data_IF_930245445871
#
_entry.id   IF_930245445871
#
_cell.length_a   1.000
_cell.length_b   1.000
_cell.length_c   1.000
_cell.angle_alpha   90.00
_cell.angle_beta   90.00
_cell.angle_gamma   90.00
#
_symmetry.space_group_name_H-M   'P 1'
#
loop_
_entity.id
_entity.type
_entity.pdbx_description
1 polymer ?
#
# COMPACT_ATOMS: atom_id res chain seq x y z
N UNK A 1 -14.84 4.79 20.81
CA UNK A 1 -13.27 5.08 21.15
C UNK A 1 -13.12 4.53 18.99
N UNK A 2 -14.00 3.73 18.44
CA UNK A 2 -13.79 2.85 17.31
C UNK A 2 -14.18 4.58 16.71
N UNK A 3 -14.64 4.94 16.27
CA UNK A 3 -15.33 6.28 15.47
C UNK A 3 -14.54 7.56 15.51
N UNK A 4 -13.64 7.48 16.66
CA UNK A 4 -12.41 8.81 16.26
C UNK A 4 -11.09 8.14 15.21
N UNK A 5 -11.08 7.07 15.55
CA UNK A 5 -10.15 5.66 15.42
C UNK A 5 -10.13 5.75 13.73
N UNK A 6 -11.50 5.68 13.42
CA UNK A 6 -12.18 5.83 11.91
C UNK A 6 -11.53 6.57 11.10
N UNK A 7 -11.87 7.77 12.11
CA UNK A 7 -12.03 9.39 11.18
C UNK A 7 -10.72 9.76 11.13
N UNK A 8 -9.62 9.90 12.16
CA UNK A 8 -8.26 9.95 12.01
C UNK A 8 -7.78 8.77 10.95
N UNK A 9 -8.08 7.27 10.20
CA UNK A 9 -7.93 6.91 9.12
C UNK A 9 -8.30 7.15 8.15
N UNK A 10 -9.56 7.71 8.10
CA UNK A 10 -10.15 8.55 6.93
C UNK A 10 -9.36 9.70 6.52
N UNK A 11 -9.08 10.76 7.60
CA UNK A 11 -8.57 11.69 7.36
C UNK A 11 -6.94 11.49 6.71
N UNK A 12 -6.09 10.63 7.01
CA UNK A 12 -5.00 10.03 6.39
C UNK A 12 -5.15 8.92 5.15
N UNK A 13 -6.02 8.72 4.88
CA UNK A 13 -6.82 8.44 3.23
C UNK A 13 -6.91 9.71 2.57
N UNK A 14 -7.63 10.80 2.56
CA UNK A 14 -7.60 11.86 2.50
C UNK A 14 -6.37 12.49 2.01
N UNK A 15 -5.58 12.54 2.46
CA UNK A 15 -4.19 13.18 2.49
C UNK A 15 -3.49 12.78 1.14
N UNK A 16 -3.75 11.37 1.19
CA UNK A 16 -2.61 10.47 0.63
C UNK A 16 -3.75 10.45 -0.74
N UNK A 17 -4.88 10.47 -0.94
CA UNK A 17 -5.94 10.49 -1.95
C UNK A 17 -5.83 11.76 -2.69
N UNK A 18 -5.67 12.88 -1.91
CA UNK A 18 -5.60 14.16 -3.01
C UNK A 18 -4.05 14.39 -2.88
N UNK A 19 -3.19 14.03 -2.46
CA UNK A 19 -1.50 13.89 -3.55
C UNK A 19 -1.64 12.68 -4.17
N UNK A 20 -1.77 12.07 -4.33
CA UNK A 20 -2.07 10.93 -5.08
C UNK A 20 -3.06 11.77 -6.57
N UNK A 21 -3.64 12.71 -6.34
CA UNK A 21 -4.23 13.46 -7.17
C UNK A 21 -3.78 14.43 -8.10
N UNK A 22 -3.09 15.18 -7.13
CA UNK A 22 -2.09 16.06 -7.67
C UNK A 22 -1.57 15.54 -8.59
N UNK A 23 -0.73 14.28 -8.88
CA UNK A 23 0.27 13.62 -9.87
C UNK A 23 -0.56 13.39 -11.26
N UNK A 24 -1.71 13.40 -10.85
CA UNK A 24 -2.66 12.59 -11.79
C UNK A 24 -2.77 11.65 -12.04
N UNK A 25 -2.49 10.66 -11.03
CA UNK A 25 -2.84 8.83 -10.82
C UNK A 25 -4.20 8.32 -10.66
N UNK A 26 -5.27 8.23 -11.31
CA UNK A 26 -6.34 8.11 -11.76
C UNK A 26 -6.74 6.57 -11.09
N UNK A 27 -7.27 6.28 -9.36
CA UNK A 27 -7.13 5.54 -8.75
C UNK A 27 -8.19 4.42 -9.64
N UNK A 28 -7.71 2.92 -10.00
CA UNK A 28 -8.94 2.12 -10.09
C UNK A 28 -9.89 1.72 -8.68
N UNK A 29 -9.27 1.33 -7.75
CA UNK A 29 -9.80 0.94 -6.62
C UNK A 29 -9.46 1.92 -5.08
N UNK A 30 -10.84 2.09 -4.64
CA UNK A 30 -10.18 2.72 -3.36
C UNK A 30 -10.92 1.72 -2.35
N UNK A 31 -10.13 1.72 -1.05
CA UNK A 31 -10.64 1.05 0.09
C UNK A 31 -10.99 -0.41 -0.13
N UNK A 32 -10.66 -1.58 -0.55
CA UNK A 32 -10.80 -2.57 -0.76
C UNK A 32 -10.14 -3.56 0.11
N UNK A 33 -11.04 -4.81 0.40
CA UNK A 33 -10.38 -5.76 1.49
C UNK A 33 -9.98 -6.64 0.23
N UNK A 34 -8.62 -7.66 0.49
CA UNK A 34 -8.93 -8.78 -0.12
C UNK A 34 -8.33 -9.48 0.67
N UNK A 35 -8.84 -10.67 0.20
CA UNK A 35 -8.77 -12.17 1.55
C UNK A 35 -7.59 -12.93 1.84
N UNK A 36 -7.64 -12.97 2.72
CA UNK A 36 -6.01 -14.08 2.88
C UNK A 36 -6.00 -15.16 2.64
N UNK A 37 -4.99 -15.32 2.04
CA UNK A 37 -4.72 -17.03 1.19
C UNK A 37 -4.19 -17.87 1.80
N UNK A 38 -3.92 -17.53 3.31
CA UNK A 38 -3.49 -18.20 3.85
C UNK A 38 -3.42 -18.13 5.89
N UNK A 39 -3.49 -19.08 6.55
CA UNK A 39 -3.59 -18.84 7.56
C UNK A 39 -2.40 -18.55 8.50
N UNK A 40 -1.11 -18.05 7.56
CA UNK A 40 -0.08 -17.97 8.44
C UNK A 40 -0.03 -16.36 8.56
N UNK A 41 -0.93 -15.84 8.45
CA UNK A 41 -0.97 -14.37 8.23
C UNK A 41 -1.65 -14.04 9.69
N UNK A 42 -2.30 -14.79 10.32
CA UNK A 42 -3.09 -14.95 11.32
C UNK A 42 -4.07 -13.67 10.91
N UNK A 43 -4.88 -13.42 10.14
CA UNK A 43 -5.73 -12.29 9.34
C UNK A 43 -6.87 -13.22 8.06
N UNK A 44 -7.87 -12.48 8.20
CA UNK A 44 -9.15 -13.29 7.31
C UNK A 44 -8.66 -12.42 6.11
N UNK A 45 -8.51 -11.22 6.19
CA UNK A 45 -8.22 -9.86 5.36
C UNK A 45 -7.39 -8.78 5.36
N UNK A 46 -7.03 -8.59 4.20
CA UNK A 46 -6.05 -7.27 4.03
C UNK A 46 -7.03 -6.14 3.54
N UNK A 47 -6.37 -5.14 4.25
CA UNK A 47 -6.74 -3.43 3.66
C UNK A 47 -5.79 -3.07 2.43
N UNK A 48 -6.54 -2.67 1.47
CA UNK A 48 -5.99 -1.94 0.56
C UNK A 48 -6.46 -0.59 -0.04
N UNK A 49 -5.77 0.63 0.65
CA UNK A 49 -7.00 1.78 0.67
C UNK A 49 -6.37 2.88 -0.77
N UNK A 50 -5.41 2.23 -1.55
CA UNK A 50 -5.51 2.37 -2.85
C UNK A 50 -4.85 1.76 -4.11
N UNK A 51 -5.41 1.32 -4.86
CA UNK A 51 -5.10 0.16 -6.06
C UNK A 51 -5.23 1.05 -7.44
N UNK A 52 -3.69 0.94 -7.88
CA UNK A 52 -3.56 1.85 -9.33
C UNK A 52 -3.12 0.74 -10.20
N UNK A 53 -3.41 0.35 -11.34
CA UNK A 53 -3.47 -0.37 -12.61
C UNK A 53 -3.25 -0.08 -13.97
N UNK A 54 -1.71 -0.09 -14.02
CA UNK A 54 -1.33 0.71 -15.48
C UNK A 54 -0.47 -0.54 -16.38
N UNK A 55 -0.25 0.02 -17.51
CA UNK A 55 0.98 -0.30 -18.46
C UNK A 55 1.78 0.53 -18.09
N UNK A 56 2.91 -0.11 -17.75
CA UNK A 56 4.35 0.39 -17.03
C UNK A 56 4.76 1.14 -18.58
N UNK A 57 5.12 2.66 -18.12
CA UNK A 57 5.72 3.81 -19.11
C UNK A 57 7.47 3.21 -19.03
N UNK A 58 7.80 2.66 -18.30
CA UNK A 58 9.27 2.58 -18.26
C UNK A 58 9.86 0.88 -18.58
N UNK A 59 9.16 0.05 -18.03
CA UNK A 59 9.24 -1.43 -18.60
C UNK A 59 7.93 -2.09 -19.61
N UNK A 60 9.01 -2.54 -20.63
CA UNK A 60 7.92 -3.11 -21.61
C UNK A 60 7.56 -3.95 -21.51
N UNK A 61 5.94 -3.88 -21.71
CA UNK A 61 5.22 -5.48 -21.57
C UNK A 61 5.19 -5.40 -20.65
N UNK A 62 4.95 -4.98 -19.45
CA UNK A 62 4.43 -4.90 -18.18
C UNK A 62 3.51 -4.38 -17.65
N UNK A 63 2.81 -4.58 -16.99
CA UNK A 63 1.69 -3.82 -15.72
C UNK A 63 1.56 -3.85 -14.31
N UNK A 64 1.90 -2.45 -14.36
CA UNK A 64 2.10 -2.35 -13.01
C UNK A 64 1.09 -2.44 -11.98
N UNK A 65 0.98 -2.99 -11.00
CA UNK A 65 -0.12 -2.78 -9.93
C UNK A 65 0.46 -2.27 -8.22
N UNK A 66 0.19 -0.90 -8.61
CA UNK A 66 0.83 -0.38 -7.40
C UNK A 66 -0.28 -0.19 -6.35
N UNK A 67 0.04 -1.32 -4.71
CA UNK A 67 -1.10 -1.56 -3.67
C UNK A 67 -0.22 -0.48 -3.02
N UNK A 68 -1.19 0.69 -2.26
CA UNK A 68 -1.11 1.83 -1.55
C UNK A 68 -1.71 0.90 -0.23
N UNK A 69 -0.87 1.62 0.96
CA UNK A 69 -1.47 1.94 2.06
C UNK A 69 -0.97 3.25 3.07
N UNK A 70 -1.89 3.62 3.24
CA UNK A 70 -2.15 4.69 3.94
C UNK A 70 -1.83 5.22 5.52
N UNK A 71 -0.69 4.96 6.74
CA UNK A 71 -0.59 5.03 7.75
C UNK A 71 -0.61 6.58 8.59
N UNK A 72 -1.36 6.86 9.12
CA UNK A 72 -1.44 8.22 9.63
C UNK A 72 -1.78 7.96 10.95
N UNK A 73 -1.11 8.75 12.13
CA UNK A 73 -1.53 9.13 13.39
C UNK A 73 -1.89 10.32 13.93
N UNK A 74 -3.08 10.62 14.48
CA UNK A 74 -3.43 11.96 15.19
C UNK A 74 -2.17 12.58 15.99
N UNK A 75 -1.79 11.64 16.76
CA UNK A 75 -0.68 11.73 17.70
C UNK A 75 0.87 11.48 17.27
N UNK A 76 1.58 11.85 17.70
CA UNK A 76 3.15 11.22 17.32
C UNK A 76 2.99 9.86 17.81
N UNK A 77 4.00 8.85 16.81
CA UNK A 77 4.50 7.73 17.02
C UNK A 77 5.32 7.77 18.49
N UNK A 78 5.21 7.07 19.41
CA UNK A 78 5.28 7.12 20.30
C UNK A 78 6.81 5.73 20.09
N UNK A 79 7.10 4.80 19.66
CA UNK A 79 7.45 3.17 18.48
C UNK A 79 7.96 3.64 17.23
N UNK A 80 8.55 4.82 16.60
CA UNK A 80 7.74 5.25 15.15
C UNK A 80 9.23 3.68 14.28
N UNK A 81 10.11 3.00 14.73
CA UNK A 81 10.30 2.35 14.05
C UNK A 81 10.07 0.58 14.22
N UNK A 82 9.11 0.76 15.35
CA UNK A 82 8.37 -0.86 15.81
C UNK A 82 7.13 -1.31 14.70
N UNK A 83 6.74 0.82 15.22
CA UNK A 83 5.16 0.46 14.26
C UNK A 83 5.31 0.91 12.32
N UNK A 84 6.37 1.28 12.23
CA UNK A 84 6.51 1.37 10.45
C UNK A 84 7.05 -0.40 10.38
N UNK A 85 7.39 -1.26 11.28
CA UNK A 85 8.11 -2.70 10.68
C UNK A 85 6.42 -3.23 10.96
N UNK A 86 5.57 -3.25 11.66
CA UNK A 86 4.24 -3.75 11.92
C UNK A 86 3.43 -2.98 10.42
N UNK A 87 3.89 -2.11 10.05
CA UNK A 87 2.56 -1.38 9.24
C UNK A 87 3.47 -1.48 7.20
N UNK A 88 4.70 -2.14 7.30
CA UNK A 88 5.19 -2.40 6.61
C UNK A 88 4.98 -4.07 5.95
N UNK A 89 4.79 -5.00 7.27
CA UNK A 89 4.11 -6.63 7.16
C UNK A 89 3.12 -6.69 6.85
N UNK A 90 2.34 -5.40 6.98
CA UNK A 90 0.50 -5.48 7.17
C UNK A 90 0.63 -5.11 5.47
N UNK A 91 1.55 -4.32 4.77
CA UNK A 91 1.72 -3.75 3.20
C UNK A 91 1.87 -5.31 2.59
N UNK A 92 3.21 -5.75 3.26
CA UNK A 92 3.85 -6.93 2.19
C UNK A 92 2.80 -8.06 2.09
N UNK A 93 2.05 -8.59 3.65
CA UNK A 93 1.30 -9.54 3.37
C UNK A 93 -0.28 -9.30 2.43
N UNK A 94 -0.62 -8.23 2.68
CA UNK A 94 -1.35 -7.45 1.12
C UNK A 94 -1.00 -7.72 0.53
N UNK A 95 0.10 -7.71 0.09
CA UNK A 95 0.54 -7.76 -1.44
C UNK A 95 0.57 -9.23 -1.44
N UNK A 96 0.91 -9.91 -0.84
CA UNK A 96 1.32 -11.36 -1.10
C UNK A 96 -0.12 -11.90 -1.38
N UNK A 97 -1.02 -11.78 -0.62
CA UNK A 97 -2.65 -11.81 -0.52
C UNK A 97 -2.88 -11.39 -1.90
N UNK A 98 -2.96 -10.35 -2.33
CA UNK A 98 -3.50 -9.63 -3.53
C UNK A 98 -2.93 -10.23 -4.92
N UNK A 99 -1.86 -10.49 -4.59
CA UNK A 99 -1.14 -11.42 -6.30
C UNK A 99 -1.92 -12.50 -6.31
N UNK A 100 -2.61 -13.13 -5.50
CA UNK A 100 -3.51 -14.41 -5.52
C UNK A 100 -5.13 -14.03 -6.06
N UNK A 101 -5.31 -12.93 -5.03
CA UNK A 101 -6.90 -12.65 -5.24
C UNK A 101 -8.01 -12.36 -7.13
N UNK A 102 -9.10 -12.81 -6.66
CA UNK A 102 -9.67 -12.71 -7.82
C UNK A 102 -9.78 -10.88 -8.24
N UNK A 103 -9.62 -10.07 -7.32
CA UNK A 103 -9.63 -8.51 -7.35
C UNK A 103 -8.70 -8.47 -8.75
N UNK A 104 -7.10 -8.76 -8.10
CA UNK A 104 -6.17 -8.70 -8.96
C UNK A 104 -6.12 -9.25 -10.83
N UNK A 105 -7.30 -10.03 -10.50
CA UNK A 105 -7.35 -11.09 -11.87
C UNK A 105 -8.28 -10.30 -12.96
N UNK A 106 -9.44 -9.28 -12.08
CA UNK A 106 -10.31 -8.95 -12.63
C UNK A 106 -9.93 -7.87 -13.08
N UNK A 107 -9.17 -6.49 -12.32
CA UNK A 107 -8.68 -5.64 -12.07
C UNK A 107 -7.47 -5.29 -14.05
N UNK A 108 -6.77 -6.33 -13.77
CA UNK A 108 -5.49 -6.69 -14.68
C UNK A 108 -6.71 -6.79 -16.43
N UNK A 109 -7.65 -7.94 -16.34
CA UNK A 109 -8.29 -8.42 -17.20
C UNK A 109 -9.01 -7.26 -18.03
N UNK A 110 -9.34 -6.45 -17.09
CA UNK A 110 -9.96 -4.73 -17.72
C UNK A 110 -8.87 -3.86 -18.51
N UNK A 111 -7.77 -4.02 -17.57
CA UNK A 111 -6.92 -3.06 -18.50
C UNK A 111 -6.04 -3.56 -19.62
N UNK A 112 -6.20 -5.27 -19.68
CA UNK A 112 -5.52 -5.55 -20.93
C UNK A 112 -6.82 -5.45 -22.23
N UNK A 113 -8.21 -5.61 -21.39
CA UNK A 113 -8.77 -5.81 -22.77
C UNK A 113 -8.86 -4.06 -23.58
N UNK A 114 -8.91 -2.61 -22.78
CA UNK A 114 -8.97 -1.60 -22.97
C UNK A 114 -7.60 -1.00 -23.86
N UNK A 115 -6.52 -1.79 -23.85
CA UNK A 115 -5.53 -1.47 -24.18
C UNK A 115 -4.54 -2.16 -25.39
N UNK A 116 -5.18 -3.85 -25.47
CA UNK A 116 -4.18 -4.78 -25.94
C UNK A 116 -2.97 -4.90 -25.52
N UNK A 117 -3.26 -5.08 -24.50
CA UNK A 117 -1.81 -5.35 -23.51
C UNK A 117 -1.34 -7.30 -23.01
N UNK A 118 -1.91 -7.81 -24.26
CA UNK A 118 -1.58 -9.92 -23.50
C UNK A 118 -0.83 -9.94 -23.80
N UNK A 119 0.06 -11.05 -23.17
CA UNK A 119 1.06 -11.31 -22.68
C UNK A 119 2.69 -10.62 -21.79
N UNK A 120 1.41 -9.62 -21.53
CA UNK A 120 2.07 -8.93 -20.18
C UNK A 120 2.67 -9.08 -18.80
N UNK A 121 4.15 -9.03 -18.79
CA UNK A 121 4.22 -9.22 -17.46
C UNK A 121 3.39 -8.72 -16.48
N UNK A 122 3.48 -8.86 -15.05
CA UNK A 122 2.24 -7.97 -14.19
C UNK A 122 3.36 -8.40 -12.72
N UNK A 123 3.15 -6.85 -12.65
CA UNK A 123 4.36 -6.70 -11.59
C UNK A 123 3.32 -5.85 -10.32
N UNK A 124 3.54 -6.48 -9.06
CA UNK A 124 2.94 -5.40 -8.02
C UNK A 124 3.90 -5.00 -7.06
N UNK A 125 3.58 -3.71 -6.66
CA UNK A 125 4.51 -2.54 -6.13
C UNK A 125 3.82 -2.09 -4.98
N UNK A 126 4.37 -2.48 -3.67
CA UNK A 126 4.21 -1.48 -2.53
C UNK A 126 4.14 0.10 -2.43
N UNK A 127 3.35 0.63 -1.62
CA UNK A 127 3.70 1.84 -1.48
C UNK A 127 2.83 2.25 -0.23
N UNK A 128 4.07 2.45 0.52
CA UNK A 128 3.63 3.06 2.02
C UNK A 128 3.66 4.32 2.55
N UNK A 129 2.65 4.74 2.85
CA UNK A 129 3.10 6.01 3.19
C UNK A 129 3.27 6.21 4.63
N UNK A 130 3.80 6.20 5.18
CA UNK A 130 4.05 6.30 6.74
C UNK A 130 3.82 7.83 7.46
N UNK A 131 3.25 8.44 8.03
CA UNK A 131 2.77 9.79 8.01
C UNK A 131 2.65 9.82 10.12
N UNK A 132 4.07 10.95 10.31
CA UNK A 132 4.18 11.20 11.65
C UNK A 132 3.48 12.52 11.98
N UNK A 133 2.58 12.68 12.42
CA UNK A 133 2.38 14.28 12.95
C UNK A 133 2.34 14.87 14.35
N UNK A 134 3.77 15.14 14.25
CA UNK A 134 4.38 15.46 15.35
C UNK A 134 4.43 16.78 14.96
N UNK A 135 4.24 17.54 16.40
CA UNK A 135 4.21 19.37 16.31
C UNK A 135 5.74 19.86 16.38
N UNK A 136 6.77 19.11 16.20
CA UNK A 136 7.98 19.85 16.55
C UNK A 136 8.58 19.19 14.90
N UNK A 137 9.23 20.05 14.21
CA UNK A 137 9.72 19.35 13.10
C UNK A 137 10.84 19.21 12.61
N UNK A 138 11.53 19.05 13.94
CA UNK A 138 12.71 17.80 13.57
C UNK A 138 12.54 16.16 14.05
N UNK A 139 11.25 16.01 14.47
CA UNK A 139 10.49 15.01 15.16
C UNK A 139 9.64 14.49 13.56
N UNK A 140 9.46 15.35 12.70
CA UNK A 140 8.52 15.00 11.63
C UNK A 140 9.20 14.19 10.46
N UNK A 141 10.85 14.35 10.65
CA UNK A 141 11.21 13.39 9.66
C UNK A 141 11.92 11.75 10.72
N UNK A 142 11.11 11.33 9.67
CA UNK A 142 11.29 9.76 10.57
C UNK A 142 11.86 8.89 9.72
N UNK A 143 12.93 9.84 8.61
CA UNK A 143 13.95 8.45 7.47
C UNK A 143 14.77 8.12 8.28
N UNK A 144 15.49 8.74 8.98
CA UNK A 144 17.06 8.59 10.20
C UNK A 144 16.03 7.55 11.04
N UNK A 145 15.13 7.20 11.74
CA UNK A 145 14.35 6.19 12.57
C UNK A 145 14.21 4.88 12.26
N UNK A 146 13.42 4.94 10.63
CA UNK A 146 13.17 3.28 10.13
C UNK A 146 14.47 3.06 9.33
N UNK A 147 15.06 3.67 8.44
CA UNK A 147 16.29 3.59 7.51
C UNK A 147 17.10 2.19 8.09
N UNK A 148 16.65 1.91 9.25
CA UNK A 148 17.69 0.97 10.24
C UNK A 148 17.09 -0.29 10.12
N UNK A 149 15.79 -0.76 10.06
CA UNK A 149 14.66 -1.16 10.14
C UNK A 149 15.00 -2.72 9.90
N UNK A 150 15.58 -3.48 10.57
CA UNK A 150 15.33 -5.01 10.11
C UNK A 150 14.08 -5.62 9.92
N UNK A 151 13.94 -5.83 8.40
CA UNK A 151 12.03 -6.35 8.04
C UNK A 151 12.50 -7.91 8.16
N UNK A 152 11.42 -8.49 8.35
CA UNK A 152 11.37 -10.14 8.28
C UNK A 152 11.69 -10.46 7.22
N UNK A 153 12.65 -11.45 6.75
CA UNK A 153 13.13 -12.02 5.32
C UNK A 153 12.15 -13.02 5.37
N UNK A 154 10.87 -13.45 5.67
CA UNK A 154 9.51 -14.50 5.33
C UNK A 154 8.58 -13.91 4.36
N UNK A 155 8.88 -12.45 4.43
CA UNK A 155 7.42 -11.70 3.97
C UNK A 155 7.94 -11.87 2.53
N UNK A 156 6.89 -11.73 1.71
CA UNK A 156 6.53 -12.33 0.25
C UNK A 156 6.38 -10.95 -0.40
N UNK A 157 7.22 -9.70 -0.50
CA UNK A 157 7.05 -8.55 -1.62
C UNK A 157 8.36 -9.08 -2.40
N UNK A 158 7.88 -7.60 -3.46
CA UNK A 158 9.28 -7.77 -4.66
C UNK A 158 9.88 -6.30 -4.24
N UNK A 159 8.95 -5.57 -4.03
CA UNK A 159 9.51 -3.91 -3.73
C UNK A 159 8.31 -3.14 -3.06
N UNK A 160 8.53 -2.36 -1.63
CA UNK A 160 7.61 -1.47 -0.96
C UNK A 160 8.53 0.18 -1.02
N UNK A 161 8.03 0.57 -1.80
CA UNK A 161 8.21 2.14 -1.25
C UNK A 161 7.69 3.31 0.31
N UNK A 162 8.42 3.48 0.41
CA UNK A 162 8.24 4.37 1.81
C UNK A 162 8.74 5.62 1.30
#
# INVERSE_FOLDING_TARGET
MGEFSKLVGDYGEDIVSHFLNIFGWENHATNKYVDCHTRKHEKNTHGIDALFVYNSPLESKTIENVIVSSKYSSNPYSKVASTFKSHFEDIATAIECYAKSSLKKEINQQVISAGRYNGCKKVDTGVLFYINNDSNPDKQDIISSIKNSQISSDLKYRTIHV
#
